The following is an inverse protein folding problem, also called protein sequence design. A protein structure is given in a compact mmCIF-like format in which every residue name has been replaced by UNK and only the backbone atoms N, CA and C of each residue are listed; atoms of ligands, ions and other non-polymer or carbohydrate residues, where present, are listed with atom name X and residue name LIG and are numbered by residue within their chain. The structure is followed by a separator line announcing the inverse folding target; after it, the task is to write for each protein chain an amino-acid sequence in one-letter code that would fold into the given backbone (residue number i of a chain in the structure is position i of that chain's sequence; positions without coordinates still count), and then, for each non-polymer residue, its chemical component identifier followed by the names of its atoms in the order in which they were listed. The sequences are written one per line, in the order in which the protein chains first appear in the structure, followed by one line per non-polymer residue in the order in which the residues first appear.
data_IF_448485192652
#
_entry.id   IF_448485192652
#
_cell.length_a   1.000
_cell.length_b   1.000
_cell.length_c   1.000
_cell.angle_alpha   90.00
_cell.angle_beta   90.00
_cell.angle_gamma   90.00
#
_symmetry.space_group_name_H-M   'P 1'
#
loop_
_entity.id
_entity.type
_entity.pdbx_description
1 polymer ?
#
# COMPACT_ATOMS: atom_id res chain seq x y z
N UNK A 1 -15.76 -1.54 33.69
CA UNK A 1 -15.14 -1.84 32.43
C UNK A 1 -15.72 -0.88 31.79
N UNK A 2 -15.14 0.23 31.28
CA UNK A 2 -16.22 1.33 30.79
C UNK A 2 -15.79 1.40 29.41
N UNK A 3 -16.97 0.91 28.61
CA UNK A 3 -17.29 1.16 27.07
C UNK A 3 -16.51 2.61 26.39
N UNK A 4 -15.64 2.74 25.86
CA UNK A 4 -15.09 3.60 25.34
C UNK A 4 -16.10 3.91 23.66
N UNK A 5 -16.67 5.02 23.74
CA UNK A 5 -17.09 5.44 21.95
C UNK A 5 -16.43 5.57 21.05
N UNK A 6 -16.38 4.52 20.30
CA UNK A 6 -15.74 4.57 19.26
C UNK A 6 -15.76 5.81 18.61
N UNK A 7 -14.76 6.65 18.34
CA UNK A 7 -14.75 8.04 18.09
C UNK A 7 -14.83 8.07 16.44
N UNK A 8 -14.23 6.44 16.00
CA UNK A 8 -14.02 6.12 14.22
C UNK A 8 -15.36 5.66 13.60
N UNK A 9 -16.22 5.44 14.68
CA UNK A 9 -17.75 4.95 14.51
C UNK A 9 -18.56 6.37 14.04
N UNK A 10 -17.61 7.53 14.53
CA UNK A 10 -18.84 8.68 14.32
C UNK A 10 -18.57 9.28 12.82
N UNK A 11 -17.10 9.00 12.52
CA UNK A 11 -16.60 9.07 10.52
C UNK A 11 -17.34 8.10 10.43
N UNK A 12 -17.94 7.10 10.35
CA UNK A 12 -18.91 6.41 9.80
C UNK A 12 -19.79 6.53 10.21
N UNK A 13 -20.73 7.59 10.14
CA UNK A 13 -22.06 8.20 10.00
C UNK A 13 -22.66 7.96 8.69
N UNK A 14 -23.24 7.01 8.71
CA UNK A 14 -23.87 6.77 7.11
C UNK A 14 -24.40 7.95 5.95
N UNK A 15 -25.06 9.04 6.87
CA UNK A 15 -25.38 10.27 6.41
C UNK A 15 -24.09 11.33 5.63
N UNK A 16 -22.85 10.91 6.38
CA UNK A 16 -21.45 11.79 6.30
C UNK A 16 -21.37 11.04 4.96
N UNK A 17 -21.05 9.57 4.70
CA UNK A 17 -20.06 8.53 3.80
C UNK A 17 -21.04 8.27 2.73
N UNK A 18 -22.47 8.45 2.21
CA UNK A 18 -23.44 8.50 1.57
C UNK A 18 -22.74 8.62 0.17
N UNK A 19 -22.36 9.99 0.46
CA UNK A 19 -22.35 11.31 -0.49
C UNK A 19 -20.70 10.71 -1.40
N UNK A 20 -19.62 10.50 -0.66
CA UNK A 20 -18.26 10.12 -1.68
C UNK A 20 -18.87 8.28 -1.83
N UNK A 21 -19.78 7.57 -0.64
CA UNK A 21 -19.78 6.10 -1.18
C UNK A 21 -20.65 5.62 -2.83
N UNK A 22 -21.40 6.99 -3.20
CA UNK A 22 -22.39 6.77 -4.06
C UNK A 22 -21.89 7.51 -5.23
N UNK A 23 -20.72 8.61 -4.96
CA UNK A 23 -20.07 9.33 -6.17
C UNK A 23 -18.99 8.40 -6.46
N UNK A 24 -18.43 7.30 -5.38
CA UNK A 24 -17.71 6.41 -5.90
C UNK A 24 -17.98 5.51 -6.96
N UNK A 25 -19.30 4.77 -6.52
CA UNK A 25 -19.35 3.76 -7.23
C UNK A 25 -19.96 4.08 -8.04
N UNK A 26 -20.72 5.43 -8.71
CA UNK A 26 -21.11 6.04 -9.78
C UNK A 26 -19.68 5.88 -10.92
N UNK A 27 -19.19 6.80 -10.40
CA UNK A 27 -17.68 6.22 -10.87
C UNK A 27 -16.93 5.47 -11.68
N UNK A 28 -16.81 4.55 -10.82
CA UNK A 28 -16.57 2.94 -10.66
C UNK A 28 -17.54 2.57 -12.08
N UNK A 29 -18.99 3.10 -11.55
CA UNK A 29 -19.59 2.29 -12.60
C UNK A 29 -19.47 2.87 -14.09
N UNK A 30 -19.03 3.97 -14.23
CA UNK A 30 -18.85 4.62 -15.35
C UNK A 30 -17.64 4.17 -16.12
N UNK A 31 -16.63 4.43 -15.55
CA UNK A 31 -15.44 3.83 -15.47
C UNK A 31 -15.59 2.49 -16.58
N UNK A 32 -15.98 1.11 -15.71
CA UNK A 32 -16.51 0.34 -16.39
C UNK A 32 -17.08 0.15 -17.52
N UNK A 33 -18.37 0.53 -17.78
CA UNK A 33 -18.72 1.04 -18.85
C UNK A 33 -18.29 1.54 -20.13
N UNK A 34 -17.83 2.41 -19.34
CA UNK A 34 -17.46 3.26 -20.82
C UNK A 34 -15.68 2.54 -21.71
N UNK A 35 -15.21 1.63 -20.74
CA UNK A 35 -13.83 0.99 -20.59
C UNK A 35 -14.08 0.08 -20.93
N UNK A 36 -15.28 -0.72 -21.08
CA UNK A 36 -15.72 -2.56 -21.51
C UNK A 36 -15.74 -2.57 -22.74
N UNK A 37 -15.18 -3.36 -23.56
CA UNK A 37 -15.30 -4.14 -24.81
C UNK A 37 -16.75 -4.69 -25.14
N UNK A 38 -18.28 -4.44 -24.97
CA UNK A 38 -19.01 -5.64 -24.91
C UNK A 38 -19.40 -6.56 -25.83
N UNK A 39 -18.38 -6.21 -27.19
CA UNK A 39 -18.00 -7.44 -27.94
C UNK A 39 -17.30 -8.54 -26.84
N UNK A 40 -16.14 -8.22 -26.22
CA UNK A 40 -15.93 -9.25 -25.52
C UNK A 40 -16.23 -10.30 -24.58
N UNK A 41 -17.11 -8.90 -24.13
CA UNK A 41 -17.87 -9.05 -22.87
C UNK A 41 -19.10 -10.48 -23.29
N UNK A 42 -19.23 -10.43 -24.16
CA UNK A 42 -20.79 -11.43 -25.01
C UNK A 42 -19.92 -12.93 -24.66
N UNK A 43 -18.40 -12.70 -25.25
CA UNK A 43 -18.36 -14.06 -25.33
C UNK A 43 -18.05 -14.84 -23.98
N UNK A 44 -17.90 -14.02 -22.86
CA UNK A 44 -18.52 -14.35 -21.54
C UNK A 44 -18.80 -15.98 -21.13
N UNK A 45 -18.61 -16.79 -20.63
CA UNK A 45 -19.47 -18.45 -20.61
C UNK A 45 -19.53 -18.43 -19.75
N UNK A 46 -20.92 -18.13 -19.29
CA UNK A 46 -21.78 -18.43 -17.65
C UNK A 46 -21.55 -19.61 -17.33
N UNK A 47 -20.64 -20.11 -16.99
CA UNK A 47 -20.29 -21.51 -16.56
C UNK A 47 -19.87 -21.43 -14.94
N UNK A 48 -19.77 -22.64 -14.89
CA UNK A 48 -19.39 -23.32 -13.06
C UNK A 48 -18.19 -22.60 -12.72
N UNK A 49 -17.19 -22.64 -14.01
CA UNK A 49 -15.62 -22.07 -13.57
C UNK A 49 -15.45 -20.76 -13.58
N UNK A 50 -16.59 -19.99 -13.88
CA UNK A 50 -16.75 -18.63 -13.63
C UNK A 50 -17.29 -18.09 -12.15
N UNK A 51 -18.39 -18.69 -11.93
CA UNK A 51 -18.81 -18.87 -10.48
C UNK A 51 -17.80 -18.86 -9.49
N UNK A 52 -16.83 -20.38 -9.56
CA UNK A 52 -15.86 -20.47 -8.73
C UNK A 52 -14.95 -19.42 -8.70
N UNK A 53 -14.44 -18.93 -10.22
CA UNK A 53 -13.48 -17.71 -9.98
C UNK A 53 -13.86 -16.38 -9.50
N UNK A 54 -15.14 -16.49 -9.71
CA UNK A 54 -15.71 -14.97 -8.58
C UNK A 54 -15.60 -15.61 -7.39
N UNK A 55 -15.95 -16.97 -6.93
CA UNK A 55 -15.44 -16.99 -5.53
C UNK A 55 -14.84 -17.16 -4.75
N UNK A 56 -13.47 -17.41 -5.35
CA UNK A 56 -12.10 -17.51 -5.02
C UNK A 56 -11.79 -16.15 -4.90
N UNK A 57 -12.48 -15.25 -5.96
CA UNK A 57 -11.60 -13.79 -6.10
C UNK A 57 -12.00 -13.37 -4.71
N UNK A 58 -13.25 -13.63 -4.32
CA UNK A 58 -14.31 -13.09 -2.95
C UNK A 58 -12.94 -13.44 -1.72
N UNK A 59 -13.08 -14.80 -1.67
CA UNK A 59 -12.17 -15.62 -0.71
C UNK A 59 -10.76 -14.72 -0.41
N UNK A 60 -10.24 -14.44 -2.03
CA UNK A 60 -8.73 -13.70 -2.08
C UNK A 60 -8.41 -12.21 -1.14
N UNK A 61 -9.71 -11.60 -1.05
CA UNK A 61 -10.21 -10.22 -1.23
C UNK A 61 -10.25 -10.20 0.57
N UNK A 62 -11.41 -11.17 0.97
CA UNK A 62 -11.45 -11.37 2.53
C UNK A 62 -9.67 -11.65 3.22
N UNK A 63 -9.46 -12.62 2.13
CA UNK A 63 -8.04 -13.28 2.98
C UNK A 63 -6.97 -12.02 2.77
N UNK A 64 -6.86 -10.64 1.93
CA UNK A 64 -5.78 -9.73 2.16
C UNK A 64 -6.26 -8.66 3.49
N UNK A 65 -7.86 -8.68 3.74
CA UNK A 65 -8.44 -7.78 4.18
C UNK A 65 -7.99 -8.07 6.10
N UNK A 66 -8.44 -9.80 5.94
CA UNK A 66 -7.88 -10.11 7.42
C UNK A 66 -6.02 -10.31 7.78
N UNK A 67 -5.12 -10.32 6.68
CA UNK A 67 -3.94 -10.04 6.74
C UNK A 67 -3.40 -8.23 7.35
N UNK A 68 -4.24 -7.65 6.86
CA UNK A 68 -3.72 -6.86 7.04
C UNK A 68 -4.39 -5.93 8.34
N UNK A 69 -5.96 -6.40 8.45
CA UNK A 69 -5.80 -6.75 10.22
C UNK A 69 -5.15 -6.84 11.14
N UNK A 70 -4.37 -8.04 10.93
CA UNK A 70 -3.41 -8.88 11.65
C UNK A 70 -2.12 -8.07 11.73
N UNK A 71 -1.99 -7.62 10.55
CA UNK A 71 -0.57 -6.43 10.62
C UNK A 71 -1.01 -5.27 11.22
N UNK A 72 -2.02 -4.32 11.03
CA UNK A 72 -2.28 -3.77 11.62
C UNK A 72 -2.18 -3.51 12.89
N UNK A 73 -2.84 -4.57 14.08
CA UNK A 73 -2.85 -4.60 14.97
C UNK A 73 -1.72 -5.31 15.89
N UNK A 74 -1.11 -5.83 14.96
CA UNK A 74 0.33 -5.96 15.64
C UNK A 74 1.43 -5.09 15.41
N UNK A 75 1.33 -4.32 14.84
CA UNK A 75 2.11 -3.45 14.42
C UNK A 75 1.79 -1.85 15.52
N UNK A 76 0.55 -1.71 16.08
CA UNK A 76 0.17 -1.35 17.27
C UNK A 76 0.09 -1.95 18.62
N UNK A 77 0.76 -2.93 18.41
CA UNK A 77 0.91 -3.59 19.91
C UNK A 77 -0.52 -3.77 20.67
N UNK A 78 -1.69 -4.48 19.68
CA UNK A 78 -3.04 -5.02 19.76
C UNK A 78 -3.63 -3.79 20.81
N UNK A 79 -3.38 -2.77 20.32
CA UNK A 79 -3.95 -1.23 21.23
C UNK A 79 -5.15 -1.49 20.28
N UNK A 80 -5.53 -1.58 18.88
CA UNK A 80 -6.96 -1.75 17.89
C UNK A 80 -7.00 -3.33 18.35
N UNK A 81 -8.44 -3.33 18.27
CA UNK A 81 -9.33 -4.68 18.73
C UNK A 81 -9.61 -4.96 17.17
N UNK A 82 -10.10 -6.73 16.84
CA UNK A 82 -10.22 -6.97 15.71
C UNK A 82 -11.17 -6.86 14.72
N UNK A 83 -12.31 -5.91 15.57
CA UNK A 83 -13.59 -5.33 15.31
C UNK A 83 -12.95 -3.55 14.49
N UNK A 84 -11.83 -2.90 15.30
CA UNK A 84 -11.87 -2.14 15.23
C UNK A 84 -10.05 -1.62 13.91
N UNK A 85 -9.77 -2.80 13.78
CA UNK A 85 -8.72 -3.31 12.65
C UNK A 85 -9.80 -3.21 12.23
N UNK A 86 -10.62 -3.88 11.18
CA UNK A 86 -11.64 -3.64 10.48
C UNK A 86 -11.72 -2.72 9.98
N UNK A 87 -12.42 -1.45 10.62
CA UNK A 87 -12.98 -0.48 10.59
C UNK A 87 -12.04 0.62 9.77
N UNK A 88 -10.69 0.48 10.65
CA UNK A 88 -9.24 1.39 10.58
C UNK A 88 -8.72 1.00 8.72
N UNK A 89 -8.75 -0.54 8.71
CA UNK A 89 -8.49 -0.84 7.20
C UNK A 89 -9.24 -0.56 6.23
N UNK A 90 -10.62 -0.54 5.96
CA UNK A 90 -11.54 -0.29 5.42
C UNK A 90 -11.85 0.99 4.92
N UNK A 91 -11.91 1.90 6.26
CA UNK A 91 -11.41 3.44 6.24
C UNK A 91 -10.52 3.80 5.11
N UNK A 92 -8.95 3.06 5.62
CA UNK A 92 -8.04 3.68 4.90
C UNK A 92 -7.81 2.80 3.12
N UNK A 93 -8.36 1.81 3.12
CA UNK A 93 -8.32 1.44 1.71
C UNK A 93 -9.65 2.14 1.03
N UNK A 94 -10.33 2.48 1.49
CA UNK A 94 -11.52 3.48 0.72
C UNK A 94 -10.89 5.15 0.43
N UNK A 95 -10.33 5.94 1.62
CA UNK A 95 -9.56 6.67 1.48
C UNK A 95 -8.50 6.87 0.27
N UNK A 96 -7.99 5.59 0.55
CA UNK A 96 -6.96 5.36 -0.96
C UNK A 96 -7.36 5.19 -2.46
N UNK A 97 -8.40 4.37 -2.42
CA UNK A 97 -9.26 4.32 -3.91
C UNK A 97 -9.88 5.56 -3.91
N UNK A 98 -10.43 6.63 -3.12
CA UNK A 98 -11.34 8.40 -3.68
C UNK A 98 -9.92 9.13 -4.27
N UNK A 99 -8.80 8.88 -3.73
CA UNK A 99 -7.47 10.35 -3.29
C UNK A 99 -7.53 9.96 -4.63
N UNK A 100 -6.59 11.23 -5.34
CA UNK A 100 -5.70 11.22 -6.67
C UNK A 100 -4.62 10.76 -6.13
N UNK A 101 -3.76 9.76 -6.85
CA UNK A 101 -2.45 9.59 -6.71
C UNK A 101 -2.01 8.46 -4.96
N UNK A 102 -0.85 7.93 -5.14
CA UNK A 102 -0.40 7.32 -3.80
C UNK A 102 -0.19 8.02 -2.58
N UNK A 103 -0.56 9.23 -2.55
CA UNK A 103 -0.57 10.03 -1.13
C UNK A 103 -1.58 10.65 -0.41
N UNK A 104 -2.99 10.27 -0.85
CA UNK A 104 -3.95 10.68 -0.10
C UNK A 104 -4.15 9.66 0.99
N UNK A 105 -3.74 8.27 0.60
CA UNK A 105 -3.78 7.55 1.79
C UNK A 105 -3.78 7.18 3.22
N UNK A 106 -2.01 7.14 2.98
CA UNK A 106 -1.78 7.38 4.21
C UNK A 106 -1.31 8.32 4.78
N UNK A 107 -1.91 9.96 4.74
CA UNK A 107 -2.15 10.95 5.71
C UNK A 107 -3.80 10.51 6.17
N UNK A 108 -4.27 10.18 6.04
CA UNK A 108 -5.67 9.98 6.32
C UNK A 108 -5.53 8.19 7.29
N UNK A 109 -4.54 7.54 6.94
CA UNK A 109 -4.15 6.23 7.78
C UNK A 109 -3.51 6.91 9.28
N UNK A 110 -2.76 8.00 9.06
CA UNK A 110 -2.18 8.34 10.78
C UNK A 110 -3.42 9.27 10.74
N UNK A 111 -4.15 9.55 10.46
CA UNK A 111 -5.35 10.83 11.28
C UNK A 111 -6.08 9.17 11.67
N UNK A 112 -6.66 8.08 11.06
CA UNK A 112 -7.38 7.51 11.53
C UNK A 112 -6.71 6.34 12.65
N UNK A 113 -5.12 5.92 12.68
CA UNK A 113 -4.99 5.37 14.03
C UNK A 113 -5.00 6.52 15.14
N UNK A 114 -5.16 8.09 15.15
CA UNK A 114 -4.65 8.73 16.13
C UNK A 114 -6.07 8.79 16.26
N UNK A 115 -7.27 8.68 16.11
CA UNK A 115 -8.62 8.68 16.37
C UNK A 115 -8.89 7.17 17.29
N UNK A 116 -7.96 5.93 16.84
CA UNK A 116 -7.83 4.97 17.73
C UNK A 116 -7.12 5.09 18.96
N UNK A 117 -6.51 6.36 19.41
CA UNK A 117 -6.18 6.90 20.52
C UNK A 117 -4.76 6.33 20.69
N UNK A 118 -3.90 6.10 19.34
CA UNK A 118 -2.53 5.96 19.27
C UNK A 118 -1.57 7.30 19.21
N UNK A 119 -0.53 7.86 19.67
CA UNK A 119 -0.36 9.22 19.40
C UNK A 119 0.27 9.22 17.72
N UNK A 120 0.23 10.78 17.78
CA UNK A 120 0.42 10.85 16.20
C UNK A 120 1.97 10.41 15.72
N UNK A 121 3.15 10.51 16.47
CA UNK A 121 3.99 9.76 16.39
C UNK A 121 4.09 8.45 16.08
N UNK A 122 3.57 7.76 16.79
CA UNK A 122 2.88 5.73 17.13
C UNK A 122 2.28 5.67 15.43
N UNK A 123 1.38 6.68 15.26
CA UNK A 123 0.64 6.62 14.14
C UNK A 123 1.38 6.56 12.36
N UNK A 124 2.26 7.48 12.89
CA UNK A 124 3.06 7.98 11.37
C UNK A 124 4.01 6.57 11.65
N UNK A 125 4.20 6.25 12.36
CA UNK A 125 5.31 4.99 12.31
C UNK A 125 4.56 3.94 11.83
N UNK A 126 3.48 3.77 12.62
CA UNK A 126 2.74 2.40 12.10
C UNK A 126 2.55 2.39 10.31
N UNK A 127 2.07 3.88 9.54
CA UNK A 127 1.92 3.72 8.33
C UNK A 127 3.36 3.51 7.14
N UNK A 128 4.15 4.26 8.27
CA UNK A 128 5.36 4.64 7.20
C UNK A 128 6.05 2.91 7.52
N UNK A 129 5.77 2.46 8.67
CA UNK A 129 6.35 0.52 8.78
C UNK A 129 5.70 -0.49 7.77
N UNK A 130 4.16 -0.16 7.64
CA UNK A 130 3.68 -0.48 6.48
C UNK A 130 4.06 -0.08 5.17
N UNK A 131 4.24 1.06 4.49
CA UNK A 131 4.53 1.01 3.25
C UNK A 131 6.27 0.61 3.14
N UNK A 132 6.88 0.54 4.14
CA UNK A 132 8.50 -0.15 4.24
C UNK A 132 8.00 -1.71 3.79
N UNK A 133 7.37 -2.08 4.68
CA UNK A 133 6.81 -3.61 4.68
C UNK A 133 6.15 -4.01 3.04
N UNK A 134 5.54 -3.19 2.71
CA UNK A 134 4.89 -3.60 1.16
C UNK A 134 6.54 -3.24 -0.10
N UNK A 135 7.27 -1.90 0.33
CA UNK A 135 8.20 -2.03 -0.80
C UNK A 135 8.98 -3.10 -0.62
N UNK A 136 9.27 -3.79 0.48
CA UNK A 136 10.42 -4.76 0.68
C UNK A 136 9.24 -6.29 0.04
N UNK A 137 8.21 -6.05 0.30
CA UNK A 137 7.31 -7.38 -0.42
C UNK A 137 7.86 -7.29 -1.82
N UNK A 138 7.95 -6.00 -2.29
CA UNK A 138 8.10 -6.38 -4.25
C UNK A 138 9.88 -6.25 -4.45
N UNK A 139 10.53 -5.81 -3.23
CA UNK A 139 11.84 -5.95 -3.51
C UNK A 139 12.16 -7.73 -3.50
N UNK A 140 11.58 -8.10 -2.17
CA UNK A 140 11.45 -9.73 -2.50
C UNK A 140 11.23 -10.47 -3.83
N UNK A 141 9.65 -10.39 -4.25
CA UNK A 141 9.07 -10.99 -4.53
C UNK A 141 9.20 -11.09 -6.19
N UNK A 142 9.64 -9.43 -6.71
CA UNK A 142 9.90 -9.18 -7.60
C UNK A 142 11.47 -10.54 -8.49
N UNK A 143 12.39 -10.53 -8.07
CA UNK A 143 13.43 -11.38 -8.35
C UNK A 143 12.61 -13.14 -8.13
N UNK A 144 12.01 -13.24 -7.23
CA UNK A 144 11.44 -14.65 -6.57
C UNK A 144 10.46 -15.41 -8.53
N UNK A 145 9.82 -14.15 -8.57
CA UNK A 145 8.78 -14.43 -9.75
C UNK A 145 9.89 -14.55 -10.91
N UNK A 146 11.16 -13.66 -11.53
CA UNK A 146 11.39 -13.56 -12.27
C UNK A 146 12.64 -14.95 -12.74
N UNK A 147 13.02 -15.51 -11.65
CA UNK A 147 13.61 -16.68 -11.65
C UNK A 147 12.83 -17.86 -11.85
N UNK A 148 11.55 -17.83 -11.03
CA UNK A 148 10.22 -18.77 -11.61
C UNK A 148 9.73 -18.82 -13.09
N UNK A 149 9.95 -17.45 -13.65
CA UNK A 149 9.15 -17.16 -14.66
C UNK A 149 9.59 -17.12 -16.03
N UNK A 150 11.32 -16.21 -15.74
CA UNK A 150 11.73 -15.74 -17.00
C UNK A 150 11.20 -14.48 -17.18
N UNK A 151 12.70 -13.88 -17.50
CA UNK A 151 12.20 -12.19 -18.11
C UNK A 151 11.37 -12.52 -19.56
N UNK A 152 11.39 -13.67 -20.17
CA UNK A 152 11.34 -13.57 -21.68
C UNK A 152 9.45 -13.76 -21.74
N UNK A 153 8.72 -14.30 -20.69
CA UNK A 153 7.35 -14.10 -20.49
C UNK A 153 6.89 -12.99 -19.53
N UNK A 154 7.74 -12.78 -18.93
CA UNK A 154 7.38 -11.27 -18.71
C UNK A 154 7.22 -10.00 -19.43
N UNK A 155 8.19 -10.01 -20.37
CA UNK A 155 8.57 -9.08 -21.19
C UNK A 155 8.11 -9.20 -22.85
N UNK A 156 7.28 -9.68 -22.97
CA UNK A 156 7.01 -10.26 -24.41
C UNK A 156 7.50 -8.61 -25.68
N UNK A 157 7.94 -9.56 -26.54
CA UNK A 157 8.66 -8.41 -27.67
C UNK A 157 7.25 -7.47 -28.17
N UNK A 158 5.77 -7.92 -27.85
CA UNK A 158 4.99 -7.25 -28.31
C UNK A 158 4.25 -6.26 -27.56
N UNK A 159 4.53 -5.87 -25.95
CA UNK A 159 4.42 -4.94 -25.58
C UNK A 159 5.44 -3.94 -26.10
N UNK A 160 6.60 -4.57 -26.72
CA UNK A 160 7.34 -3.04 -27.42
C UNK A 160 6.35 -1.69 -27.56
N UNK A 161 6.87 -0.43 -27.09
CA UNK A 161 6.02 0.66 -27.56
C UNK A 161 6.98 1.87 -27.65
N UNK A 162 6.76 1.99 -28.88
CA UNK A 162 7.45 3.21 -29.77
C UNK A 162 6.93 4.34 -29.41
N UNK A 163 7.59 5.24 -28.34
CA UNK A 163 7.32 6.65 -28.09
C UNK A 163 8.09 7.30 -28.66
N UNK A 164 7.89 8.17 -29.60
CA UNK A 164 9.14 9.68 -30.13
C UNK A 164 10.44 8.67 -31.03
N UNK A 165 10.14 7.41 -31.51
CA UNK A 165 11.08 7.23 -32.71
C UNK A 165 12.17 6.41 -31.94
N UNK A 166 12.22 6.30 -29.95
CA UNK A 166 12.89 5.65 -29.35
C UNK A 166 11.80 4.24 -28.97
N UNK A 167 12.73 3.10 -29.46
CA UNK A 167 11.65 1.65 -29.00
C UNK A 167 11.87 2.15 -27.38
N UNK A 168 11.10 2.24 -26.42
CA UNK A 168 11.46 2.14 -24.95
C UNK A 168 11.08 0.32 -25.04
N UNK A 169 11.94 -0.27 -24.69
CA UNK A 169 12.10 -1.44 -24.11
C UNK A 169 11.39 -1.79 -23.11
N UNK A 170 10.62 -1.77 -22.86
CA UNK A 170 9.65 -2.23 -21.03
C UNK A 170 10.41 -2.75 -20.48
N UNK A 171 11.60 -3.79 -20.89
CA UNK A 171 12.01 -4.43 -19.59
C UNK A 171 13.66 -3.66 -18.66
N UNK A 172 13.76 -2.48 -19.89
CA UNK A 172 14.97 -1.34 -19.47
C UNK A 172 13.88 -0.46 -18.50
N UNK A 173 13.15 0.41 -18.70
CA UNK A 173 12.13 0.60 -17.92
C UNK A 173 11.95 -0.23 -16.68
N UNK A 174 11.27 -1.20 -16.89
CA UNK A 174 11.36 -2.31 -15.65
C UNK A 174 12.52 -2.39 -14.46
N UNK A 175 13.64 -2.53 -15.19
CA UNK A 175 15.03 -2.23 -14.67
C UNK A 175 15.42 -1.06 -13.49
N UNK A 176 15.14 -0.41 -14.40
CA UNK A 176 15.13 1.05 -14.02
C UNK A 176 14.57 1.67 -12.43
N UNK A 177 13.11 1.21 -12.95
CA UNK A 177 12.10 1.25 -11.70
C UNK A 177 12.32 0.32 -10.63
N UNK A 178 12.99 -0.94 -10.68
CA UNK A 178 12.95 -1.87 -9.68
C UNK A 178 14.46 -1.11 -9.39
N UNK A 179 15.49 -1.41 -9.84
CA UNK A 179 16.98 -0.26 -9.05
C UNK A 179 16.36 0.85 -8.12
N UNK A 180 15.63 1.50 -8.67
CA UNK A 180 15.23 3.04 -8.28
C UNK A 180 14.61 2.38 -6.54
N UNK A 181 13.27 1.48 -6.73
CA UNK A 181 12.58 1.22 -5.69
C UNK A 181 13.88 0.51 -4.72
N UNK A 182 14.94 -0.95 -5.31
CA UNK A 182 15.40 -1.25 -4.58
C UNK A 182 16.65 -0.13 -3.92
N UNK A 183 17.07 0.70 -4.49
CA UNK A 183 17.62 1.54 -4.21
C UNK A 183 16.87 2.59 -2.20
N UNK A 184 15.93 3.20 -3.19
CA UNK A 184 15.37 3.62 -1.86
C UNK A 184 15.02 3.09 -0.91
N UNK A 185 14.66 1.69 -0.92
CA UNK A 185 14.24 0.85 0.68
C UNK A 185 15.47 0.38 1.18
N UNK A 186 16.47 0.45 0.34
CA UNK A 186 17.31 0.26 1.47
C UNK A 186 18.48 1.74 2.03
N UNK A 187 18.07 2.71 1.11
CA UNK A 187 18.51 4.18 1.92
C UNK A 187 16.85 4.45 2.90
N UNK A 188 15.95 3.65 3.13
CA UNK A 188 14.63 3.77 3.86
C UNK A 188 15.06 2.61 4.86
N UNK A 189 15.24 1.58 5.31
CA UNK A 189 16.05 1.41 5.94
C UNK A 189 17.25 1.31 6.68
N UNK A 190 17.98 1.73 6.01
CA UNK A 190 19.19 2.33 6.60
C UNK A 190 19.28 4.07 7.50
N UNK A 191 18.22 4.50 6.61
CA UNK A 191 17.79 5.54 7.58
C UNK A 191 17.05 4.86 8.96
N UNK A 192 15.93 3.85 9.01
CA UNK A 192 15.36 3.42 10.20
C UNK A 192 16.19 2.82 11.16
N UNK A 193 16.62 1.56 10.79
CA UNK A 193 17.50 1.05 11.99
C UNK A 193 19.35 1.73 11.95
N UNK A 194 19.84 2.04 11.23
CA UNK A 194 21.01 2.34 11.74
C UNK A 194 21.20 3.96 12.09
N UNK A 195 21.24 5.24 10.98
CA UNK A 195 21.33 6.47 11.48
C UNK A 195 19.79 7.74 10.81
N UNK A 196 19.06 7.61 11.99
CA UNK A 196 17.95 8.56 11.49
C UNK A 196 17.97 9.68 11.50
N UNK A 197 19.32 10.29 12.23
CA UNK A 197 19.49 11.70 12.02
C UNK A 197 20.32 11.76 10.80
N UNK A 198 21.13 10.64 10.98
CA UNK A 198 21.80 11.08 9.39
C UNK A 198 21.21 10.81 8.32
N UNK A 199 20.13 10.39 8.02
CA UNK A 199 19.39 10.02 7.11
C UNK A 199 18.48 11.15 6.83
N UNK A 200 18.00 12.14 8.27
CA UNK A 200 17.49 13.22 7.78
C UNK A 200 17.72 14.25 7.48
N UNK A 201 19.41 14.52 7.61
CA UNK A 201 20.26 15.16 7.14
C UNK A 201 20.67 15.41 6.02
N UNK A 202 20.98 14.15 5.50
CA UNK A 202 21.47 14.00 3.97
C UNK A 202 20.01 14.44 3.25
N UNK A 203 18.80 13.65 3.46
CA UNK A 203 17.50 14.24 3.03
C UNK A 203 17.13 15.40 2.51
N UNK A 204 17.60 16.59 4.24
CA UNK A 204 17.64 17.87 3.97
C UNK A 204 18.12 18.84 3.27
N UNK A 205 19.46 17.97 3.07
CA UNK A 205 20.63 18.40 2.24
C UNK A 205 20.90 18.42 0.91
N UNK A 206 20.17 17.30 0.85
CA UNK A 206 19.81 17.34 -1.09
C UNK A 206 18.50 18.17 -1.84
N UNK A 207 17.80 18.52 -0.56
CA UNK A 207 16.62 19.60 -0.88
C UNK A 207 16.86 21.07 -0.56
N UNK A 208 18.21 21.21 -0.02
CA UNK A 208 18.56 22.76 -0.25
C UNK A 208 19.35 22.86 -1.56
N UNK A 209 19.09 21.91 -2.39
CA UNK A 209 20.08 22.51 -3.59
C UNK A 209 18.46 23.44 -4.44
N UNK A 210 18.94 24.54 -5.21
CA UNK A 210 17.97 25.63 -5.95
C UNK A 210 17.05 25.06 -6.77
N UNK A 211 16.82 24.00 -7.40
CA UNK A 211 15.91 23.15 -7.75
C UNK A 211 14.59 22.46 -7.07
N UNK A 212 15.26 22.06 -5.90
CA UNK A 212 14.43 21.38 -4.88
C UNK A 212 13.94 22.30 -3.65
N UNK A 213 14.16 23.36 -3.55
CA UNK A 213 14.13 24.03 -2.45
C UNK A 213 12.50 24.46 -2.02
N UNK A 214 11.72 24.27 -3.06
CA UNK A 214 10.29 24.50 -2.60
C UNK A 214 9.68 23.19 -2.20
N UNK A 215 10.52 21.96 -1.94
CA UNK A 215 9.84 20.70 -0.83
C UNK A 215 10.52 20.57 0.33
N UNK A 216 11.32 21.82 0.46
CA UNK A 216 12.15 21.30 1.76
C UNK A 216 11.62 21.50 2.96
N UNK A 217 10.22 21.97 3.05
CA UNK A 217 9.43 22.08 4.63
C UNK A 217 8.90 20.51 4.48
N UNK A 218 8.48 19.62 3.34
CA UNK A 218 7.92 18.28 3.22
C UNK A 218 8.54 17.22 3.92
N UNK A 219 10.09 17.46 3.18
CA UNK A 219 11.31 16.84 3.69
C UNK A 219 11.79 16.62 5.40
N UNK A 220 11.84 17.96 5.66
CA UNK A 220 12.15 18.35 7.01
C UNK A 220 11.11 17.04 7.83
N UNK A 221 9.98 17.57 7.52
CA UNK A 221 8.50 16.70 8.58
C UNK A 221 8.73 15.06 7.97
N UNK A 222 9.38 14.69 6.76
CA UNK A 222 9.31 13.22 6.33
C UNK A 222 10.62 12.73 7.56
N UNK A 223 11.46 13.45 7.32
CA UNK A 223 12.72 13.26 8.90
C UNK A 223 12.53 13.02 9.73
N UNK A 224 11.75 13.93 10.38
CA UNK A 224 10.94 13.42 11.79
C UNK A 224 10.46 12.57 11.66
N UNK A 225 9.66 12.41 10.75
CA UNK A 225 8.33 10.71 10.75
C UNK A 225 9.42 9.66 10.84
N UNK A 226 10.69 9.65 9.99
CA UNK A 226 11.69 9.16 10.40
C UNK A 226 12.40 8.92 11.35
N UNK A 227 12.74 9.99 12.25
CA UNK A 227 13.63 9.23 13.68
C UNK A 227 12.59 8.70 14.65
N UNK A 228 10.69 9.81 14.55
CA UNK A 228 10.35 8.89 15.24
C UNK A 228 9.75 7.31 14.98
N UNK A 229 9.54 6.96 13.94
CA UNK A 229 9.40 5.46 13.71
C UNK A 229 10.53 4.54 13.63
N UNK A 230 11.77 5.19 13.61
CA UNK A 230 13.04 5.00 14.19
C UNK A 230 13.04 4.54 15.65
N UNK A 231 12.63 5.56 16.45
CA UNK A 231 12.95 5.11 18.14
C UNK A 231 11.59 4.03 18.43
N UNK A 232 10.97 3.88 17.97
CA UNK A 232 9.18 3.31 17.63
C UNK A 232 9.95 1.41 17.50
N UNK A 233 10.48 1.25 16.52
CA UNK A 233 11.02 0.41 15.52
C UNK A 233 12.23 -0.60 16.18
N UNK A 234 13.22 0.52 16.50
CA UNK A 234 14.63 -0.29 16.88
C UNK A 234 14.86 -1.31 18.70
N UNK A 235 13.69 -1.54 19.07
CA UNK A 235 13.46 -2.55 20.36
C UNK A 235 12.24 -3.62 19.47
N UNK A 236 12.15 -3.80 18.42
CA UNK A 236 11.14 -4.83 18.14
C UNK A 236 11.49 -6.06 17.72
N UNK A 237 11.52 -7.35 18.35
CA UNK A 237 11.58 -8.38 18.04
C UNK A 237 12.36 -8.88 16.68
N UNK A 238 13.39 -9.68 16.27
CA UNK A 238 13.28 -10.60 14.95
C UNK A 238 12.16 -10.86 14.76
N UNK A 239 11.12 -11.77 15.89
CA UNK A 239 9.70 -12.55 15.54
C UNK A 239 8.68 -11.57 14.82
N UNK A 240 8.60 -10.48 15.57
CA UNK A 240 8.04 -9.40 15.18
C UNK A 240 8.30 -8.88 13.68
N UNK A 241 9.49 -8.70 13.20
CA UNK A 241 9.61 -8.44 11.56
C UNK A 241 9.57 -9.75 10.95
N UNK A 242 9.60 -10.40 11.05
CA UNK A 242 9.09 -11.97 10.40
C UNK A 242 7.32 -11.94 10.20
N UNK A 243 6.53 -11.97 11.20
CA UNK A 243 5.34 -12.13 11.37
C UNK A 243 4.50 -11.06 10.65
N UNK A 244 5.10 -9.76 10.72
CA UNK A 244 4.87 -8.39 10.25
C UNK A 244 4.92 -8.66 8.70
N UNK A 245 6.70 -9.22 7.95
CA UNK A 245 6.84 -9.43 6.71
C UNK A 245 5.54 -10.72 6.00
N UNK A 246 5.55 -11.80 7.02
CA UNK A 246 4.57 -12.44 6.34
C UNK A 246 3.14 -12.21 6.27
N UNK A 247 2.35 -11.19 7.39
CA UNK A 247 1.00 -11.15 7.02
C UNK A 247 1.08 -10.19 5.49
N UNK A 248 2.23 -9.33 5.25
CA UNK A 248 1.98 -8.63 4.15
C UNK A 248 2.51 -9.41 2.79
N UNK A 249 3.21 -9.98 2.60
CA UNK A 249 3.22 -11.27 1.70
C UNK A 249 2.24 -12.12 1.61
N UNK A 250 1.17 -12.48 2.75
CA UNK A 250 -0.13 -13.23 2.38
C UNK A 250 -1.03 -12.10 2.11
N UNK A 251 -0.88 -11.29 2.58
CA UNK A 251 -1.96 -9.72 1.82
C UNK A 251 -1.63 -9.36 0.30
N UNK A 252 -0.88 -9.09 0.20
CA UNK A 252 -0.17 -9.21 -1.56
C UNK A 252 -0.39 -10.14 -2.52
N UNK A 253 -0.02 -11.39 -2.33
CA UNK A 253 -0.23 -12.68 -2.88
C UNK A 253 -1.90 -12.91 -2.92
N UNK A 254 -2.57 -12.49 -2.05
CA UNK A 254 -4.44 -12.36 -2.05
C UNK A 254 -4.64 -11.41 -3.09
N UNK A 255 -3.92 -10.28 -2.67
CA UNK A 255 -4.24 -8.86 -3.59
C UNK A 255 -3.95 -9.58 -5.24
N UNK A 256 -3.20 -10.38 -5.38
CA UNK A 256 -2.60 -10.15 -6.80
C UNK A 256 -3.34 -11.73 -7.26
N UNK A 257 -3.69 -12.62 -6.37
CA UNK A 257 -4.98 -13.37 -6.78
C UNK A 257 -6.07 -13.13 -7.01
N UNK A 258 -6.49 -12.37 -6.57
CA UNK A 258 -7.91 -11.76 -6.82
C UNK A 258 -7.57 -10.98 -8.37
N UNK A 259 -7.04 -10.44 -8.85
CA UNK A 259 -6.93 -10.64 -10.34
C UNK A 259 -6.75 -11.50 -10.96
N UNK A 260 -5.67 -12.54 -10.47
CA UNK A 260 -5.51 -13.77 -11.50
C UNK A 260 -7.22 -14.71 -11.86
N UNK A 261 -7.79 -14.54 -10.68
CA UNK A 261 -9.28 -15.48 -10.56
C UNK A 261 -10.26 -14.93 -10.99
N UNK A 262 -10.49 -13.31 -11.10
CA UNK A 262 -11.45 -12.62 -11.90
C UNK A 262 -11.41 -12.72 -13.39
#
# INVERSE_FOLDING_TARGET
MVAKSNKVKELLTAKKIAIPLVIGIGVAFYFLWSGTDWTEFNKIKWGGRFFIGILVALLMMVLRDVAYMYRIRMLTDKHISWRNSFDVIMLWEFSSAVTPGAVGGAGVAVYILNKEGLSVGKSTATVMTTALLDELFYVFTVPIVILFIGTQHLFPIELQKEIFGIVLNVKGIFIVGYCFTLLLSLIIIYGIFINPNGFKNLLVKIFEWKLFRKWKHKVVQVGDDIITTSTELRNKSFSFWTKAFLATLFAWTARFWVVNFL
#
